data_IF_579065263302
#
_entry.id   IF_579065263302
#
_cell.length_a   1.000
_cell.length_b   1.000
_cell.length_c   1.000
_cell.angle_alpha   90.00
_cell.angle_beta   90.00
_cell.angle_gamma   90.00
#
_symmetry.space_group_name_H-M   'P 1'
#
loop_
_entity.id
_entity.type
_entity.pdbx_description
1 polymer ?
#
# COMPACT_ATOMS: atom_id res chain seq x y z
N UNK A 1 13.17 26.88 -21.07
CA UNK A 1 13.85 26.22 -19.58
C UNK A 1 12.62 25.27 -18.58
N UNK A 2 13.22 23.64 -18.71
CA UNK A 2 12.03 23.21 -18.27
C UNK A 2 11.48 23.70 -16.82
N UNK A 3 10.66 23.59 -16.91
CA UNK A 3 9.54 23.86 -15.50
C UNK A 3 10.38 23.28 -14.26
N UNK A 4 10.77 23.31 -13.93
CA UNK A 4 11.11 22.33 -12.38
C UNK A 4 9.80 22.39 -12.00
N UNK A 5 9.10 21.28 -12.34
CA UNK A 5 7.95 20.80 -11.01
C UNK A 5 8.91 20.93 -9.94
N UNK A 6 8.04 21.81 -8.62
CA UNK A 6 8.36 20.95 -7.40
C UNK A 6 8.46 20.05 -7.19
N UNK A 7 8.88 18.91 -7.92
CA UNK A 7 9.11 17.71 -7.55
C UNK A 7 9.46 16.88 -6.26
N UNK A 8 10.42 17.51 -5.16
CA UNK A 8 10.40 17.15 -3.91
C UNK A 8 9.12 17.55 -3.10
N UNK A 9 8.58 19.04 -2.74
CA UNK A 9 7.34 18.98 -2.32
C UNK A 9 6.62 18.13 -3.20
N UNK A 10 6.21 17.85 -4.36
CA UNK A 10 4.94 17.11 -4.69
C UNK A 10 5.20 15.31 -4.66
N UNK A 11 5.94 14.87 -4.58
CA UNK A 11 6.76 13.22 -4.12
C UNK A 11 6.38 13.42 -2.60
N UNK A 12 6.90 14.41 -1.81
CA UNK A 12 6.88 14.38 -0.31
C UNK A 12 5.71 14.23 0.29
N UNK A 13 4.64 15.27 -0.27
CA UNK A 13 3.01 15.22 -0.45
C UNK A 13 2.23 14.15 -0.59
N UNK A 14 2.69 13.95 -1.91
CA UNK A 14 1.42 12.25 -2.31
C UNK A 14 2.31 11.35 -0.72
N UNK A 15 3.78 11.34 -1.43
CA UNK A 15 4.27 10.18 -0.76
C UNK A 15 4.15 10.25 1.11
N UNK A 16 3.94 11.09 1.24
CA UNK A 16 2.98 11.52 3.09
C UNK A 16 1.89 10.99 3.06
N UNK A 17 0.93 11.18 2.09
CA UNK A 17 -0.31 10.73 1.95
C UNK A 17 -0.19 9.60 2.05
N UNK A 18 0.24 8.71 1.21
CA UNK A 18 -0.02 7.44 1.19
C UNK A 18 1.05 6.32 2.54
N UNK A 19 1.81 6.92 2.86
CA UNK A 19 2.46 6.42 4.16
C UNK A 19 1.66 6.57 5.19
N UNK A 20 1.21 7.56 5.63
CA UNK A 20 -0.27 8.15 6.89
C UNK A 20 -1.14 6.97 6.46
N UNK A 21 -1.66 6.93 4.89
CA UNK A 21 -3.01 6.06 4.69
C UNK A 21 -2.55 4.51 4.76
N UNK A 22 -1.12 4.10 4.48
CA UNK A 22 -0.92 2.66 4.50
C UNK A 22 -0.68 2.40 6.11
N UNK A 23 -0.21 3.46 6.79
CA UNK A 23 -0.36 3.15 8.55
C UNK A 23 -1.71 3.12 8.74
N UNK A 24 -2.86 3.77 8.50
CA UNK A 24 -4.41 3.20 8.92
C UNK A 24 -4.33 2.44 8.73
N UNK A 25 -4.51 1.81 6.99
CA UNK A 25 -4.92 0.75 6.67
C UNK A 25 -4.18 -0.33 7.48
N UNK A 26 -2.97 -0.18 8.24
CA UNK A 26 -2.52 -1.51 8.87
C UNK A 26 -3.11 -1.22 10.20
N UNK A 27 -3.48 -0.29 10.63
CA UNK A 27 -4.40 -0.47 12.27
C UNK A 27 -5.54 -0.76 11.71
N UNK A 28 -6.30 -0.78 11.02
CA UNK A 28 -7.52 -1.71 10.13
C UNK A 28 -7.40 -3.08 9.92
N UNK A 29 -6.06 -3.91 9.66
CA UNK A 29 -5.90 -5.06 9.06
C UNK A 29 -4.83 -5.34 9.94
N UNK A 30 -4.40 -5.56 10.91
CA UNK A 30 -3.42 -6.03 12.00
C UNK A 30 -2.77 -7.56 12.21
N UNK A 31 -4.03 -8.18 12.03
CA UNK A 31 -3.78 -9.35 11.84
C UNK A 31 -2.93 -9.47 10.47
N UNK A 32 -2.70 -9.44 9.59
CA UNK A 32 -2.69 -9.33 7.77
C UNK A 32 -1.38 -8.24 7.72
N UNK A 33 -1.48 -7.72 8.01
CA UNK A 33 0.08 -6.44 7.64
C UNK A 33 0.30 -6.04 9.39
N UNK A 34 1.57 -6.78 9.60
CA UNK A 34 2.68 -6.37 10.53
C UNK A 34 3.25 -4.91 10.84
N UNK A 35 3.47 -4.24 9.49
CA UNK A 35 4.02 -2.99 10.12
C UNK A 35 4.26 -2.47 8.34
N UNK A 36 4.01 -0.82 8.60
CA UNK A 36 4.61 -0.11 7.37
C UNK A 36 6.06 0.61 7.38
N UNK A 37 6.56 0.59 6.52
CA UNK A 37 8.17 0.58 6.40
C UNK A 37 8.67 1.13 5.07
N UNK A 38 10.04 2.20 5.07
CA UNK A 38 10.35 2.83 4.03
C UNK A 38 9.98 4.44 4.55
N UNK A 39 10.22 5.03 3.46
CA UNK A 39 10.24 6.54 3.59
C UNK A 39 8.92 7.09 2.87
N UNK A 40 8.30 8.13 3.05
CA UNK A 40 7.03 8.71 2.20
C UNK A 40 7.01 8.61 0.89
N UNK A 41 8.35 8.58 0.06
CA UNK A 41 8.07 8.10 -1.16
C UNK A 41 8.13 7.05 -1.58
N UNK A 42 9.10 6.09 -0.79
CA UNK A 42 9.30 4.91 -1.26
C UNK A 42 9.38 4.38 0.06
N UNK A 43 7.96 3.17 0.05
CA UNK A 43 7.29 2.54 1.09
C UNK A 43 6.73 1.08 1.38
N UNK A 44 6.73 0.33 2.13
CA UNK A 44 6.33 -0.90 2.03
C UNK A 44 5.43 -1.38 2.79
N UNK A 45 4.42 -2.61 2.45
CA UNK A 45 3.75 -3.05 3.43
C UNK A 45 4.80 -4.52 3.85
N UNK A 46 4.69 -4.57 5.62
CA UNK A 46 4.98 -5.50 5.90
C UNK A 46 3.97 -6.63 6.00
N UNK A 47 4.02 -7.86 5.39
CA UNK A 47 2.57 -8.23 5.57
C UNK A 47 3.05 -9.67 6.20
N UNK A 48 2.08 -10.86 6.78
CA UNK A 48 2.17 -11.74 8.25
C UNK A 48 3.03 -12.57 7.65
N UNK A 49 2.11 -13.15 6.62
CA UNK A 49 2.70 -14.42 5.57
C UNK A 49 3.22 -14.17 4.14
N UNK A 50 3.81 -15.10 3.26
CA UNK A 50 3.46 -14.76 1.98
C UNK A 50 2.21 -14.92 0.93
N UNK A 51 1.42 -15.89 1.72
CA UNK A 51 0.11 -16.23 0.86
C UNK A 51 -0.68 -14.94 0.90
N UNK A 52 -0.81 -14.08 2.10
CA UNK A 52 -1.24 -12.82 2.66
C UNK A 52 -0.62 -12.00 1.50
N UNK A 53 0.33 -11.48 0.91
CA UNK A 53 0.97 -10.48 0.23
C UNK A 53 0.50 -11.07 -1.22
N UNK A 54 0.67 -12.43 -1.23
CA UNK A 54 0.24 -12.68 -2.85
C UNK A 54 -1.18 -12.83 -3.02
N UNK A 55 -2.07 -12.38 -2.05
CA UNK A 55 -3.61 -12.81 -1.92
C UNK A 55 -3.72 -10.96 -2.18
N UNK A 56 -3.19 -10.23 -1.55
CA UNK A 56 -3.45 -8.57 -1.65
C UNK A 56 -2.89 -8.24 -3.00
N UNK A 57 -1.51 -8.60 -3.90
CA UNK A 57 -1.50 -7.87 -4.84
C UNK A 57 -1.93 -8.71 -5.63
N UNK A 58 -2.12 -9.68 -5.88
CA UNK A 58 -3.42 -10.10 -7.14
C UNK A 58 -4.91 -9.63 -6.98
N UNK A 59 -5.10 -9.39 -5.78
CA UNK A 59 -6.42 -8.76 -5.39
C UNK A 59 -6.31 -7.12 -6.57
N UNK A 60 -5.32 -6.81 -5.50
CA UNK A 60 -4.84 -5.43 -6.19
C UNK A 60 -5.09 -5.30 -7.80
N UNK A 61 -4.10 -6.24 -8.36
CA UNK A 61 -4.31 -6.44 -10.05
C UNK A 61 -5.10 -6.44 -10.54
N UNK A 62 -6.39 -7.34 -10.12
CA UNK A 62 -7.38 -7.20 -10.58
C UNK A 62 -8.69 -6.79 -10.42
N UNK A 63 -8.05 -5.41 -9.48
CA UNK A 63 -8.99 -3.48 -9.41
C UNK A 63 -8.27 -2.85 -10.32
N UNK A 64 -7.10 -3.35 -11.04
CA UNK A 64 -6.13 -2.43 -11.86
C UNK A 64 -5.15 -1.64 -10.88
N UNK A 65 -5.11 -2.00 -10.21
CA UNK A 65 -3.30 -1.75 -9.15
C UNK A 65 -2.65 -2.33 -9.29
N UNK A 66 -1.72 -2.03 -9.62
CA UNK A 66 0.06 -2.78 -9.32
C UNK A 66 0.65 -2.33 -8.23
N UNK A 67 0.45 -3.30 -7.51
CA UNK A 67 0.69 -2.80 -5.84
C UNK A 67 2.05 -4.35 -5.26
N UNK A 68 2.94 -3.70 -5.14
CA UNK A 68 4.90 -5.14 -5.08
C UNK A 68 4.25 -5.41 -3.44
N UNK A 69 4.49 -6.52 -3.15
CA UNK A 69 4.22 -7.21 -2.14
C UNK A 69 5.50 -7.53 -0.93
N UNK A 70 6.40 -7.04 -1.76
CA UNK A 70 7.87 -7.51 -1.32
C UNK A 70 8.81 -6.63 -1.20
N UNK A 71 8.81 -5.40 -2.00
CA UNK A 71 9.52 -4.52 -1.95
C UNK A 71 8.94 -2.79 -2.24
N UNK A 72 9.12 -2.19 -1.97
CA UNK A 72 9.11 -0.40 -2.20
C UNK A 72 8.10 -0.45 -3.40
N UNK A 73 7.27 0.46 -2.97
CA UNK A 73 6.49 0.78 -3.97
C UNK A 73 6.46 2.28 -4.09
N UNK A 74 6.54 2.97 -4.65
CA UNK A 74 6.94 4.84 -5.29
C UNK A 74 6.00 5.55 -5.69
N UNK A 75 5.52 6.88 -5.17
CA UNK A 75 4.87 7.56 -6.27
C UNK A 75 5.60 8.35 -6.77
N UNK A 76 5.14 8.97 -8.12
CA UNK A 76 5.84 9.12 -9.57
C UNK A 76 5.29 10.93 -9.30
N UNK A 77 6.16 11.83 -10.34
CA UNK A 77 4.92 13.34 -10.49
C UNK A 77 3.95 12.85 -11.45
N UNK A 78 3.68 11.95 -12.57
CA UNK A 78 2.82 11.54 -12.66
C UNK A 78 1.37 11.18 -11.40
N UNK A 79 1.44 10.92 -10.51
CA UNK A 79 0.60 10.86 -9.43
C UNK A 79 -0.02 11.98 -8.97
N UNK A 80 -1.00 11.75 -8.50
CA UNK A 80 -2.20 12.67 -7.68
C UNK A 80 -3.05 12.60 -6.71
N UNK A 81 -3.42 13.04 -6.14
CA UNK A 81 -4.06 12.81 -4.18
C UNK A 81 -5.25 11.54 -4.79
N UNK A 82 -5.65 11.64 -5.83
CA UNK A 82 -7.00 10.75 -6.04
C UNK A 82 -6.15 9.31 -6.42
N UNK A 83 -5.38 9.43 -7.20
CA UNK A 83 -4.35 8.06 -7.23
C UNK A 83 -3.94 7.31 -5.75
N UNK A 84 -3.50 8.09 -4.52
CA UNK A 84 -3.08 8.00 -3.66
C UNK A 84 -4.53 7.13 -2.97
N UNK A 85 -5.70 7.85 -2.68
CA UNK A 85 -7.11 7.46 -2.40
C UNK A 85 -7.81 6.10 -2.36
N UNK A 86 -7.41 6.20 -4.35
CA UNK A 86 -8.00 5.04 -5.05
C UNK A 86 -7.26 3.84 -4.60
N UNK A 87 -5.59 4.15 -4.70
CA UNK A 87 -5.16 3.06 -4.38
C UNK A 87 -5.44 2.15 -2.77
N UNK A 88 -5.27 3.19 -1.92
CA UNK A 88 -5.70 2.65 -0.39
C UNK A 88 -7.11 2.18 -0.46
N UNK A 89 -8.16 2.41 -1.44
CA UNK A 89 -9.52 1.62 -1.20
C UNK A 89 -9.44 0.58 -1.90
N UNK A 90 -8.62 0.15 -2.84
CA UNK A 90 -8.75 -1.06 -3.46
C UNK A 90 -7.82 -1.78 -2.42
N UNK A 91 -6.68 -1.70 -1.83
CA UNK A 91 -5.83 -2.20 -0.51
C UNK A 91 -7.03 -2.79 0.60
N UNK A 92 -7.71 -1.48 0.93
CA UNK A 92 -8.37 -1.56 2.12
C UNK A 92 -9.78 -2.68 1.41
N UNK A 93 -10.26 -2.40 0.21
CA UNK A 93 -11.36 -3.28 -0.12
C UNK A 93 -10.61 -4.76 -0.45
N UNK A 94 -9.86 -4.91 -0.81
CA UNK A 94 -9.04 -6.57 -1.27
C UNK A 94 -8.82 -7.36 0.05
N UNK A 95 -8.49 -6.47 1.14
CA UNK A 95 -8.32 -7.03 2.73
C UNK A 95 -9.95 -7.41 3.26
N UNK A 96 -10.28 -6.71 3.22
CA UNK A 96 -11.84 -6.83 4.05
C UNK A 96 -13.11 -7.77 3.27
N UNK A 97 -12.61 -7.88 1.69
CA UNK A 97 -13.25 -9.45 0.80
C UNK A 97 -13.09 -10.32 1.42
N UNK A 98 -11.66 -10.44 2.19
CA UNK A 98 -10.75 -11.54 2.44
C UNK A 98 -11.22 -11.88 3.37
N UNK A 99 -12.06 -13.00 3.59
CA UNK A 99 -12.49 -13.54 5.04
C UNK A 99 -11.28 -14.01 6.27
N UNK A 100 -10.31 -14.11 6.89
CA UNK A 100 -9.64 -13.97 7.94
C UNK A 100 -9.25 -15.66 8.44
N UNK A 101 -8.54 -15.91 7.28
CA UNK A 101 -7.88 -17.39 7.89
C UNK A 101 -7.37 -17.37 8.74
N UNK A 102 -7.83 -17.53 9.77
CA UNK A 102 -7.02 -17.18 11.25
C UNK A 102 -6.27 -18.49 11.20
N UNK A 103 -5.01 -17.76 11.44
CA UNK A 103 -3.66 -19.43 11.40
C UNK A 103 -3.73 -20.69 12.34
N UNK A 104 -4.31 -21.49 11.46
CA UNK A 104 -4.29 -22.68 12.05
C UNK A 104 -3.39 -23.19 12.54
N UNK A 105 -3.47 -22.58 13.79
CA UNK A 105 -2.34 -23.83 15.02
C UNK A 105 -2.66 -24.32 15.23
N UNK A 106 -1.35 -25.63 15.00
CA UNK A 106 -1.80 -26.80 15.10
C UNK A 106 -1.89 -26.98 16.21
N UNK A 107 -2.66 -28.31 16.63
CA UNK A 107 -2.79 -29.30 17.81
C UNK A 107 -1.07 -29.99 18.32
#
# INVERSE_FOLDING_TARGET
AMVRERAPEHLARLGGRLLAGLGDFQARHPGRVTAVRGIAEMCFLEMTDDAAGSALARGAAARGLLFKRSAYNFVSLAHDESDIDRALGILDEVLSASPDRGGARGR
#
